data_IF_060128467827
#
_entry.id   IF_060128467827
#
_cell.length_a   1.000
_cell.length_b   1.000
_cell.length_c   1.000
_cell.angle_alpha   90.00
_cell.angle_beta   90.00
_cell.angle_gamma   90.00
#
_symmetry.space_group_name_H-M   'P 1'
#
loop_
_entity.id
_entity.type
_entity.pdbx_description
1 polymer ?
#
# COMPACT_ATOMS: atom_id res chain seq x y z
N UNK A 1 -1.54 24.98 11.37
CA UNK A 1 -2.90 24.44 12.37
C UNK A 1 -3.26 25.59 13.75
N UNK A 2 -4.42 26.58 13.01
CA UNK A 2 -4.75 27.18 14.11
C UNK A 2 -5.72 26.40 15.40
N UNK A 3 -5.25 26.85 16.25
CA UNK A 3 -6.06 26.00 17.88
C UNK A 3 -7.47 26.99 17.75
N UNK A 4 -8.08 26.81 17.11
CA UNK A 4 -9.31 27.20 17.24
C UNK A 4 -9.99 27.25 18.61
N UNK A 5 -10.52 28.27 19.22
CA UNK A 5 -11.40 28.12 20.42
C UNK A 5 -12.08 27.08 20.61
N UNK A 6 -12.05 26.35 21.58
CA UNK A 6 -12.46 25.00 21.85
C UNK A 6 -14.40 25.42 22.11
N UNK A 7 -15.10 26.25 21.15
CA UNK A 7 -16.45 26.40 21.13
C UNK A 7 -16.64 24.60 20.57
N UNK A 8 -17.36 23.99 20.98
CA UNK A 8 -17.92 23.55 19.82
C UNK A 8 -18.73 23.68 18.43
N UNK A 9 -19.60 24.75 19.14
CA UNK A 9 -20.37 25.60 18.25
C UNK A 9 -19.15 25.65 16.55
N UNK A 10 -18.41 26.47 16.77
CA UNK A 10 -17.33 26.28 15.95
C UNK A 10 -17.18 25.17 14.81
N UNK A 11 -16.33 24.49 15.30
CA UNK A 11 -16.48 22.63 15.17
C UNK A 11 -17.63 22.25 14.29
N UNK A 12 -18.67 22.37 14.74
CA UNK A 12 -19.89 22.00 14.35
C UNK A 12 -20.12 23.06 12.85
N UNK A 13 -20.05 24.13 12.86
CA UNK A 13 -20.18 25.00 11.62
C UNK A 13 -18.79 25.03 10.62
N UNK A 14 -18.45 24.36 10.72
CA UNK A 14 -17.08 24.29 10.08
C UNK A 14 -17.63 22.43 9.30
N UNK A 15 -17.94 21.51 10.11
CA UNK A 15 -18.17 20.56 9.30
C UNK A 15 -19.85 20.52 8.50
N UNK A 16 -20.60 21.25 9.37
CA UNK A 16 -21.93 21.49 8.23
C UNK A 16 -21.57 22.13 6.78
N UNK A 17 -20.40 22.58 6.62
CA UNK A 17 -19.81 23.20 5.23
C UNK A 17 -19.05 21.97 4.49
N UNK A 18 -18.54 21.22 4.75
CA UNK A 18 -18.06 19.68 4.81
C UNK A 18 -18.94 18.68 4.45
N UNK A 19 -20.46 18.41 5.09
CA UNK A 19 -21.17 17.79 4.53
C UNK A 19 -21.96 18.43 3.50
N UNK A 20 -21.89 19.50 3.29
CA UNK A 20 -22.22 20.78 2.12
C UNK A 20 -21.75 20.33 1.22
N UNK A 21 -20.27 20.01 1.09
CA UNK A 21 -19.40 20.15 -0.16
C UNK A 21 -19.46 18.33 -0.75
N UNK A 22 -19.72 17.38 -0.26
CA UNK A 22 -20.07 16.11 -0.66
C UNK A 22 -19.30 15.77 -1.27
N UNK A 23 -18.46 15.80 -0.44
CA UNK A 23 -16.43 15.24 -0.75
C UNK A 23 -16.45 13.68 -0.88
N UNK A 24 -16.09 13.40 -2.12
CA UNK A 24 -16.07 11.67 -1.93
C UNK A 24 -14.51 11.28 -1.13
N UNK A 25 -13.65 12.37 -1.36
CA UNK A 25 -12.27 12.22 -1.69
C UNK A 25 -11.74 13.53 -0.46
N UNK A 26 -11.45 13.49 1.19
CA UNK A 26 -11.01 14.03 1.79
C UNK A 26 -9.54 13.88 2.10
N UNK A 27 -8.47 14.62 1.47
CA UNK A 27 -6.73 14.52 1.44
C UNK A 27 -6.79 15.74 3.05
N UNK A 28 -5.76 14.86 3.67
CA UNK A 28 -5.32 15.82 5.21
C UNK A 28 -4.00 15.63 4.87
N UNK A 29 -3.48 16.39 6.02
CA UNK A 29 -1.80 16.02 6.15
C UNK A 29 -1.30 15.71 7.73
N UNK A 30 -1.02 15.01 7.85
CA UNK A 30 -0.70 14.21 9.25
C UNK A 30 -2.03 13.85 10.29
N UNK A 31 -3.10 14.18 8.95
CA UNK A 31 -4.59 14.02 9.80
C UNK A 31 -4.83 12.36 10.62
N UNK A 32 -4.57 11.85 10.45
CA UNK A 32 -4.54 10.35 10.90
C UNK A 32 -4.19 10.60 12.71
N UNK A 33 -2.80 10.87 12.51
CA UNK A 33 -2.39 10.79 14.15
C UNK A 33 -2.67 11.96 15.18
N UNK A 34 -2.93 12.86 14.26
CA UNK A 34 -3.86 14.40 14.89
C UNK A 34 -5.10 14.82 14.91
N UNK A 35 -5.00 15.23 13.46
CA UNK A 35 -6.53 16.29 13.18
C UNK A 35 -7.68 15.22 13.28
N UNK A 36 -7.58 13.88 12.73
CA UNK A 36 -8.90 12.96 12.49
C UNK A 36 -9.69 12.90 14.19
N UNK A 37 -8.67 11.97 15.23
CA UNK A 37 -8.79 11.46 16.35
C UNK A 37 -9.54 12.95 17.08
N UNK A 38 -9.44 14.21 16.85
CA UNK A 38 -10.03 15.13 17.37
C UNK A 38 -11.38 15.75 16.65
N UNK A 39 -11.12 15.62 15.03
CA UNK A 39 -12.38 15.48 14.17
C UNK A 39 -13.92 14.78 14.63
N UNK A 40 -13.62 13.46 14.71
CA UNK A 40 -14.07 12.35 15.23
C UNK A 40 -14.46 12.31 16.52
N UNK A 41 -14.34 13.27 17.26
CA UNK A 41 -14.78 13.17 18.70
C UNK A 41 -16.08 14.02 18.54
N UNK A 42 -15.98 14.82 17.62
CA UNK A 42 -17.23 15.77 17.54
C UNK A 42 -18.45 15.89 16.19
N UNK A 43 -17.93 14.92 15.33
CA UNK A 43 -18.48 14.57 13.97
C UNK A 43 -18.52 13.08 13.52
N UNK A 44 -19.45 12.60 12.81
CA UNK A 44 -19.27 11.20 12.07
C UNK A 44 -19.04 11.76 10.55
N UNK A 45 -17.39 11.07 9.49
CA UNK A 45 -18.16 11.00 8.41
C UNK A 45 -19.35 10.21 7.82
N UNK A 46 -19.83 11.16 6.11
CA UNK A 46 -20.11 11.01 5.32
C UNK A 46 -19.99 9.08 5.11
N UNK A 47 -20.61 8.43 5.51
CA UNK A 47 -20.99 7.04 4.37
C UNK A 47 -20.11 7.37 2.99
N UNK A 48 -18.94 6.41 2.90
CA UNK A 48 -18.28 6.60 1.36
C UNK A 48 -17.32 7.58 1.16
N UNK A 49 -17.02 8.80 2.33
CA UNK A 49 -16.09 9.67 1.93
C UNK A 49 -14.78 8.73 2.65
N UNK A 50 -13.50 8.74 0.97
CA UNK A 50 -12.29 8.19 1.62
C UNK A 50 -11.70 9.51 2.19
N UNK A 51 -10.77 9.12 3.18
CA UNK A 51 -9.84 9.94 3.68
C UNK A 51 -8.32 9.66 3.03
N UNK A 52 -7.40 10.55 2.70
CA UNK A 52 -6.13 10.22 2.26
C UNK A 52 -5.09 11.36 3.18
N UNK A 53 -4.30 10.54 3.56
CA UNK A 53 -3.47 11.18 4.42
C UNK A 53 -1.94 11.27 3.35
N UNK A 54 -1.56 12.67 2.78
CA UNK A 54 -0.81 12.78 1.99
C UNK A 54 0.76 12.86 2.47
N UNK A 55 0.86 12.50 4.03
CA UNK A 55 1.81 11.97 4.50
C UNK A 55 2.85 10.68 4.07
N UNK A 56 1.28 9.83 4.68
CA UNK A 56 1.79 8.36 3.65
C UNK A 56 2.09 8.34 2.59
N UNK A 57 1.18 9.16 1.88
CA UNK A 57 2.04 9.42 0.43
C UNK A 57 3.01 9.58 -0.11
N UNK A 58 3.34 11.00 0.91
CA UNK A 58 4.97 11.45 0.03
C UNK A 58 5.64 10.93 0.96
N UNK A 59 5.95 10.14 2.00
CA UNK A 59 6.75 9.17 3.02
C UNK A 59 6.92 8.27 1.72
N UNK A 60 5.57 7.31 1.09
CA UNK A 60 5.91 5.98 -0.01
C UNK A 60 6.32 6.32 -1.37
N UNK A 61 5.76 7.12 -1.77
CA UNK A 61 6.26 7.64 -2.94
C UNK A 61 6.88 8.78 -3.76
N UNK A 62 7.63 9.76 -2.97
CA UNK A 62 8.16 10.99 -2.68
C UNK A 62 9.40 10.99 -2.44
N UNK A 63 9.93 10.73 -0.99
CA UNK A 63 10.88 11.11 0.01
C UNK A 63 12.22 10.12 -0.43
N UNK A 64 12.18 9.63 -1.35
CA UNK A 64 14.06 9.48 -2.07
C UNK A 64 14.53 10.64 -2.01
N UNK A 65 15.58 10.30 -1.28
CA UNK A 65 16.50 11.55 -0.95
C UNK A 65 16.00 12.82 -0.14
N UNK A 66 14.74 12.96 0.51
CA UNK A 66 14.43 14.01 1.51
C UNK A 66 15.21 13.80 2.45
N UNK A 67 15.33 14.60 3.16
CA UNK A 67 16.21 14.70 4.66
C UNK A 67 15.05 14.89 5.60
N UNK A 68 14.20 15.17 5.56
CA UNK A 68 12.97 15.19 6.44
C UNK A 68 11.27 15.81 5.66
N UNK A 69 10.61 15.08 6.99
CA UNK A 69 8.93 15.20 5.80
C UNK A 69 8.22 16.13 6.45
N UNK A 70 9.11 16.49 6.98
CA UNK A 70 7.98 18.23 8.04
C UNK A 70 8.03 19.14 6.66
N UNK A 71 6.69 19.74 6.42
CA UNK A 71 6.13 20.71 5.62
C UNK A 71 7.31 21.65 5.23
N UNK A 72 7.84 22.07 6.31
CA UNK A 72 9.05 22.96 6.38
C UNK A 72 10.41 22.65 5.33
N UNK A 73 10.88 21.70 5.42
CA UNK A 73 11.54 20.64 4.60
C UNK A 73 10.84 20.68 2.95
N UNK A 74 9.71 20.01 2.70
CA UNK A 74 8.87 19.87 1.80
C UNK A 74 8.70 20.90 0.82
N UNK A 75 8.46 22.27 1.28
CA UNK A 75 8.14 23.62 0.57
C UNK A 75 9.33 23.55 0.38
N UNK A 76 11.29 23.85 1.09
CA UNK A 76 12.44 23.55 0.15
C UNK A 76 12.70 22.64 -0.80
N UNK A 77 12.23 21.45 -0.59
CA UNK A 77 12.74 20.62 -1.72
C UNK A 77 11.92 20.67 -2.51
N UNK A 78 11.01 21.18 -2.65
CA UNK A 78 9.86 21.69 -3.73
C UNK A 78 9.98 22.98 -4.81
N UNK A 79 10.67 23.74 -3.95
CA UNK A 79 11.58 24.68 -4.23
C UNK A 79 9.63 26.31 -4.21
N UNK A 80 9.06 25.66 -3.16
CA UNK A 80 8.07 26.54 -2.96
C UNK A 80 8.21 27.49 -2.06
N UNK A 81 7.54 28.56 -1.50
CA UNK A 81 7.49 29.59 -0.67
C UNK A 81 7.73 29.41 0.44
N UNK A 82 8.52 29.88 1.15
CA UNK A 82 8.95 28.78 2.52
C UNK A 82 7.69 29.23 3.33
N UNK A 83 7.67 28.76 4.39
CA UNK A 83 6.81 29.05 5.19
C UNK A 83 7.23 29.66 6.52
N UNK A 84 6.02 30.45 6.86
CA UNK A 84 6.00 31.73 7.31
C UNK A 84 6.95 31.07 8.34
N UNK A 85 8.14 31.47 9.62
CA UNK A 85 8.40 31.27 10.36
C UNK A 85 7.74 31.76 11.86
N UNK A 86 6.18 30.75 11.59
CA UNK A 86 5.62 31.04 13.19
C UNK A 86 5.32 29.62 14.05
N UNK A 87 6.88 28.99 14.36
CA UNK A 87 7.07 27.96 15.72
C UNK A 87 6.84 28.53 16.72
N UNK A 88 6.12 30.13 16.69
CA UNK A 88 5.98 30.33 18.20
C UNK A 88 4.19 30.89 18.22
N UNK A 89 3.72 30.43 17.44
CA UNK A 89 2.18 31.11 17.07
C UNK A 89 1.47 30.30 17.85
N UNK A 90 1.62 30.08 19.33
CA UNK A 90 0.62 29.42 19.67
C UNK A 90 -0.51 30.53 20.01
N UNK A 91 -1.92 30.41 19.19
CA UNK A 91 -2.94 31.57 19.36
C UNK A 91 -3.04 31.40 20.54
N UNK A 92 -2.73 32.31 21.54
CA UNK A 92 -3.43 32.70 23.02
C UNK A 92 -4.73 33.10 22.69
N UNK A 93 -5.76 32.70 23.33
CA UNK A 93 -7.49 32.91 22.89
C UNK A 93 -7.31 35.12 23.40
N UNK A 94 -5.95 35.51 23.93
CA UNK A 94 -6.50 36.97 25.08
C UNK A 94 -5.11 37.49 23.86
N UNK A 95 -4.62 37.79 23.04
CA UNK A 95 -3.74 39.16 22.29
C UNK A 95 -4.36 38.78 20.98
N UNK A 96 -4.03 40.23 20.46
CA UNK A 96 -4.78 40.75 18.91
C UNK A 96 -3.56 40.54 18.04
N UNK A 97 -4.23 39.40 17.65
CA UNK A 97 -3.44 38.62 16.41
C UNK A 97 -3.92 38.80 14.92
N UNK A 98 -2.78 39.04 14.55
CA UNK A 98 -3.07 39.49 13.08
C UNK A 98 -4.09 38.20 12.56
N UNK A 99 -5.11 37.90 12.46
CA UNK A 99 -5.74 37.02 11.74
C UNK A 99 -5.37 36.39 10.04
N UNK A 100 -5.39 37.85 9.66
CA UNK A 100 -5.02 37.55 8.08
C UNK A 100 -3.57 36.63 8.01
N UNK A 101 -2.55 36.81 8.62
CA UNK A 101 -1.25 36.31 8.68
C UNK A 101 -1.49 34.53 8.66
N UNK A 102 -2.66 34.65 10.08
CA UNK A 102 -2.73 33.08 10.72
C UNK A 102 -3.47 32.38 9.17
N UNK A 103 -4.40 32.83 8.35
CA UNK A 103 -5.44 32.77 7.52
C UNK A 103 -3.90 32.26 6.41
N UNK A 104 -3.27 33.36 5.96
CA UNK A 104 -2.31 33.19 4.87
C UNK A 104 -1.25 31.78 5.16
N UNK A 105 -1.46 31.49 6.10
CA UNK A 105 -0.49 30.46 6.69
C UNK A 105 -1.07 29.34 6.72
N UNK A 106 -2.26 29.36 6.56
CA UNK A 106 -3.08 28.05 6.45
C UNK A 106 -3.28 27.57 5.04
N UNK A 107 -3.96 28.81 3.94
CA UNK A 107 -3.70 28.32 2.68
C UNK A 107 -2.51 28.16 2.46
N UNK A 108 -1.13 28.77 2.80
CA UNK A 108 -0.03 27.71 2.35
C UNK A 108 0.12 26.34 2.44
N UNK A 109 -0.42 26.26 3.68
CA UNK A 109 -0.17 24.65 4.00
C UNK A 109 -0.93 23.90 3.52
N UNK A 110 -2.34 24.59 3.24
CA UNK A 110 -3.45 23.77 2.06
C UNK A 110 -2.95 23.86 0.49
N UNK A 111 -2.16 24.60 0.14
CA UNK A 111 -1.42 24.38 -1.14
C UNK A 111 -0.54 23.65 -1.28
N UNK A 112 0.07 23.45 -0.08
CA UNK A 112 1.55 22.36 -0.49
C UNK A 112 0.52 20.86 -0.26
N UNK A 113 -0.39 20.65 0.28
CA UNK A 113 -1.28 20.02 0.18
C UNK A 113 -1.97 19.77 -1.49
N UNK A 114 -2.21 20.54 -1.73
CA UNK A 114 -2.69 20.13 -3.11
C UNK A 114 -1.74 20.49 -4.22
N UNK A 115 -0.41 20.61 -4.22
CA UNK A 115 0.77 20.55 -5.08
C UNK A 115 1.01 19.21 -4.57
N UNK A 116 1.16 19.05 -3.09
CA UNK A 116 1.68 17.62 -2.96
C UNK A 116 0.73 16.59 -3.21
N UNK A 117 -0.52 16.82 -3.70
CA UNK A 117 -1.75 16.06 -4.26
C UNK A 117 -1.61 15.97 -6.19
N UNK A 118 -1.26 16.74 -6.69
CA UNK A 118 -0.66 17.46 -7.73
C UNK A 118 0.44 16.68 -8.39
N UNK A 119 1.75 16.76 -8.00
CA UNK A 119 2.40 16.39 -8.26
C UNK A 119 2.60 14.75 -7.97
N UNK A 120 1.80 14.23 -7.18
CA UNK A 120 1.35 12.59 -6.66
C UNK A 120 0.41 12.58 -7.60
N UNK A 121 0.57 12.53 -9.24
CA UNK A 121 0.06 11.56 -10.43
C UNK A 121 -0.97 10.42 -9.80
N UNK A 122 -0.74 10.09 -8.26
CA UNK A 122 -1.61 8.91 -7.43
C UNK A 122 -2.85 8.88 -6.86
N UNK A 123 -3.43 10.09 -7.11
CA UNK A 123 -4.73 9.67 -7.35
C UNK A 123 -4.75 8.32 -8.29
N UNK A 124 -4.62 9.01 -9.60
CA UNK A 124 -4.97 8.37 -10.65
C UNK A 124 -3.79 7.04 -10.87
N UNK A 125 -2.75 7.14 -10.31
CA UNK A 125 -1.99 5.79 -10.17
C UNK A 125 -2.69 4.78 -8.91
N UNK A 126 -3.65 5.11 -7.99
CA UNK A 126 -3.99 4.26 -7.05
C UNK A 126 -5.08 4.02 -7.49
N UNK A 127 -6.22 4.92 -8.52
CA UNK A 127 -7.25 4.27 -9.15
C UNK A 127 -6.96 3.22 -10.09
N UNK A 128 -5.83 3.52 -10.70
CA UNK A 128 -5.35 2.45 -11.68
C UNK A 128 -4.89 1.06 -10.85
N UNK A 129 -4.69 1.28 -10.11
CA UNK A 129 -3.42 0.43 -9.21
C UNK A 129 -5.15 -0.50 -8.77
N UNK A 130 -6.03 -0.09 -8.05
CA UNK A 130 -7.22 -0.56 -7.66
C UNK A 130 -8.02 -1.39 -8.45
N UNK A 131 -7.90 -0.58 -9.63
CA UNK A 131 -8.63 -1.37 -10.88
C UNK A 131 -8.52 -1.96 -11.50
N UNK A 132 -6.98 -2.21 -11.69
CA UNK A 132 -6.30 -3.24 -12.23
C UNK A 132 -6.15 -4.88 -11.09
N UNK A 133 -5.80 -4.38 -9.84
CA UNK A 133 -5.68 -5.60 -9.17
C UNK A 133 -7.14 -5.78 -8.93
N UNK A 134 -7.98 -4.90 -9.25
CA UNK A 134 -9.81 -4.98 -8.72
C UNK A 134 -9.96 -5.06 -6.92
N UNK A 135 -8.92 -4.29 -6.25
CA UNK A 135 -8.95 -4.24 -4.89
C UNK A 135 -9.26 -3.07 -4.59
N UNK A 136 -9.67 -2.53 -3.32
CA UNK A 136 -10.50 -1.63 -2.96
C UNK A 136 -9.38 -0.34 -2.85
N UNK A 137 -9.33 1.07 -3.10
CA UNK A 137 -8.93 1.94 -3.40
C UNK A 137 -8.12 1.95 -2.00
N UNK A 138 -8.72 1.47 -0.75
CA UNK A 138 -8.56 1.62 0.44
C UNK A 138 -7.16 0.85 0.74
N UNK A 139 -6.99 -0.57 0.47
CA UNK A 139 -6.07 -1.25 0.02
C UNK A 139 -4.81 -0.90 -0.43
N UNK A 140 -5.05 -0.13 -1.39
CA UNK A 140 -4.26 0.64 -2.54
C UNK A 140 -3.85 1.82 -1.35
N UNK A 141 -4.10 2.35 -0.65
CA UNK A 141 -3.77 3.61 0.01
C UNK A 141 -2.97 2.68 1.26
N UNK A 142 -3.83 2.08 2.08
CA UNK A 142 -2.64 1.27 3.14
C UNK A 142 -1.65 0.46 2.65
N UNK A 143 -1.22 0.46 1.41
CA UNK A 143 -0.22 -0.94 0.78
C UNK A 143 -0.42 -2.10 1.20
N UNK A 144 -1.53 -2.16 1.38
CA UNK A 144 -1.95 -3.96 1.41
C UNK A 144 -1.36 -4.69 0.25
N UNK A 145 -0.18 -4.92 0.13
CA UNK A 145 0.25 -5.59 -1.37
C UNK A 145 -0.32 -6.85 -0.97
N UNK A 146 -0.45 -7.87 0.07
CA UNK A 146 -1.40 -9.18 0.12
C UNK A 146 -2.73 -9.13 -0.29
N UNK A 147 -3.34 -8.01 -0.09
CA UNK A 147 -4.74 -8.31 -0.68
C UNK A 147 -4.51 -7.59 -2.21
N UNK A 148 -3.96 -6.66 -2.19
CA UNK A 148 -4.05 -6.36 -3.94
C UNK A 148 -3.40 -7.65 -5.07
N UNK A 149 -2.66 -8.09 -4.43
CA UNK A 149 -2.22 -9.88 -5.17
C UNK A 149 -3.31 -10.60 -5.48
N UNK A 150 -4.01 -10.79 -4.49
CA UNK A 150 -5.08 -11.93 -3.48
C UNK A 150 -6.16 -11.35 -4.62
N UNK A 151 -6.47 -10.01 -4.57
CA UNK A 151 -7.77 -9.64 -5.33
C UNK A 151 -7.73 -9.91 -6.69
N UNK A 152 -6.02 -9.59 -6.97
CA UNK A 152 -5.75 -9.59 -8.74
C UNK A 152 -5.73 -11.62 -9.14
N UNK A 153 -5.08 -12.05 -8.16
CA UNK A 153 -5.15 -13.68 -8.68
C UNK A 153 -7.19 -13.77 -8.85
N UNK A 154 -7.75 -14.01 -7.76
CA UNK A 154 -9.06 -13.72 -7.85
C UNK A 154 -10.08 -13.33 -9.14
N UNK A 155 -9.64 -12.31 -9.25
CA UNK A 155 -10.29 -11.74 -10.38
C UNK A 155 -9.67 -12.63 -11.33
N UNK A 156 -8.47 -12.91 -11.90
CA UNK A 156 -7.62 -13.62 -13.09
C UNK A 156 -8.95 -15.09 -12.86
N UNK A 157 -8.73 -15.89 -12.16
CA UNK A 157 -8.59 -17.17 -11.75
C UNK A 157 -10.54 -17.47 -11.68
N UNK A 158 -11.27 -16.64 -11.47
CA UNK A 158 -12.78 -16.47 -11.73
C UNK A 158 -13.05 -16.13 -13.39
N UNK A 159 -11.91 -15.30 -14.05
CA UNK A 159 -12.32 -14.99 -15.55
C UNK A 159 -12.15 -16.39 -16.39
N UNK A 160 -10.93 -17.39 -15.73
CA UNK A 160 -11.27 -18.51 -16.36
C UNK A 160 -12.21 -20.12 -15.90
N UNK A 161 -12.75 -19.40 -15.38
CA UNK A 161 -14.04 -20.01 -14.45
C UNK A 161 -13.30 -21.00 -13.47
N UNK A 162 -12.32 -20.65 -12.51
CA UNK A 162 -11.36 -21.51 -11.35
C UNK A 162 -12.16 -21.32 -10.21
N UNK A 163 -11.94 -22.21 -9.53
CA UNK A 163 -12.25 -22.01 -7.57
C UNK A 163 -10.79 -21.87 -7.36
N UNK A 164 -11.07 -20.72 -6.29
CA UNK A 164 -9.78 -20.01 -5.82
C UNK A 164 -9.43 -20.82 -4.48
N UNK A 165 -9.10 -21.93 -3.84
CA UNK A 165 -8.37 -22.31 -2.53
C UNK A 165 -7.99 -21.54 -1.66
N UNK A 166 -8.83 -20.78 -1.25
CA UNK A 166 -8.46 -20.24 0.21
C UNK A 166 -7.65 -20.25 1.10
N UNK A 167 -7.48 -21.80 1.19
CA UNK A 167 -6.32 -22.48 2.12
C UNK A 167 -5.01 -22.26 2.05
N UNK A 168 -4.76 -21.95 0.78
CA UNK A 168 -2.96 -21.92 0.65
C UNK A 168 -2.84 -20.12 0.21
N UNK A 169 -3.61 -19.64 0.58
CA UNK A 169 -3.29 -17.80 0.46
C UNK A 169 -2.56 -17.36 1.49
N UNK A 170 -2.62 -18.14 2.57
CA UNK A 170 -1.81 -17.35 3.80
C UNK A 170 -0.58 -17.31 3.57
N UNK A 171 0.32 -17.60 2.79
CA UNK A 171 1.94 -17.83 2.85
C UNK A 171 2.50 -17.36 1.40
N UNK A 172 2.15 -16.73 1.00
CA UNK A 172 3.18 -16.31 -0.35
C UNK A 172 4.28 -15.30 0.28
N UNK A 173 5.51 -15.61 -0.07
CA UNK A 173 6.60 -14.82 0.40
C UNK A 173 7.34 -14.13 -0.69
N UNK A 174 7.02 -12.80 -0.81
CA UNK A 174 7.59 -12.11 -1.88
C UNK A 174 9.13 -11.41 -1.70
N UNK A 175 9.69 -12.20 -1.99
CA UNK A 175 11.19 -11.84 -2.04
C UNK A 175 11.39 -10.54 -3.18
N UNK A 176 11.94 -9.91 -2.71
CA UNK A 176 12.10 -8.41 -3.59
C UNK A 176 13.81 -7.88 -4.18
N UNK A 177 13.65 -8.01 -5.01
CA UNK A 177 14.81 -7.16 -5.95
C UNK A 177 14.33 -6.62 -7.69
N UNK A 178 14.59 -5.50 -7.45
CA UNK A 178 13.99 -4.75 -8.60
C UNK A 178 13.67 -4.95 -10.13
N UNK A 179 12.43 -5.07 -10.75
CA UNK A 179 12.22 -5.69 -11.58
C UNK A 179 12.77 -7.33 -12.38
N UNK A 180 13.37 -7.44 -11.81
CA UNK A 180 14.50 -9.06 -12.18
C UNK A 180 13.39 -10.32 -12.54
N UNK A 181 12.43 -10.05 -10.92
CA UNK A 181 11.69 -11.10 -10.83
C UNK A 181 10.54 -11.49 -11.64
N UNK A 182 9.81 -10.00 -11.88
CA UNK A 182 9.04 -10.10 -13.03
C UNK A 182 9.30 -10.19 -14.21
N UNK A 183 10.52 -10.38 -14.71
CA UNK A 183 10.96 -10.62 -16.03
C UNK A 183 11.16 -12.15 -15.90
N UNK A 184 11.83 -12.93 -14.84
CA UNK A 184 12.45 -13.86 -14.48
C UNK A 184 11.39 -14.81 -14.03
N UNK A 185 10.05 -14.66 -13.27
CA UNK A 185 8.99 -15.76 -13.51
C UNK A 185 8.36 -16.16 -13.99
N UNK A 186 7.82 -15.12 -15.15
CA UNK A 186 7.58 -15.48 -16.43
C UNK A 186 8.03 -16.15 -17.17
N UNK A 187 9.59 -15.66 -17.35
CA UNK A 187 10.80 -16.55 -18.43
C UNK A 187 10.88 -18.06 -17.50
N UNK A 188 10.75 -18.04 -16.65
CA UNK A 188 10.85 -19.72 -15.68
C UNK A 188 9.73 -20.33 -15.51
N UNK A 189 8.80 -19.48 -16.14
CA UNK A 189 7.22 -20.34 -15.66
C UNK A 189 7.26 -20.58 -14.60
N UNK A 190 7.63 -20.17 -13.82
CA UNK A 190 7.30 -20.76 -11.73
C UNK A 190 6.08 -19.45 -11.57
N UNK A 191 5.22 -20.90 -11.48
CA UNK A 191 3.72 -19.85 -11.02
C UNK A 191 3.28 -21.21 -9.94
N UNK A 192 2.02 -20.38 -9.40
CA UNK A 192 2.16 -20.92 -7.63
C UNK A 192 1.11 -22.16 -8.37
N UNK A 193 0.86 -22.69 -8.79
CA UNK A 193 0.01 -23.75 -9.62
C UNK A 193 1.07 -25.03 -10.03
N UNK A 194 2.23 -24.94 -9.98
CA UNK A 194 3.66 -25.56 -10.53
C UNK A 194 4.32 -25.68 -9.11
N UNK A 195 4.17 -24.84 -8.20
CA UNK A 195 4.93 -25.17 -6.93
C UNK A 195 4.41 -26.05 -5.64
N UNK A 196 5.05 -26.87 -5.09
CA UNK A 196 4.40 -28.07 -4.07
C UNK A 196 5.15 -27.73 -2.85
N UNK A 197 4.81 -27.48 -1.50
CA UNK A 197 5.45 -27.46 -0.46
C UNK A 197 5.10 -28.17 0.49
N UNK A 198 6.37 -29.08 1.27
CA UNK A 198 6.37 -29.84 2.38
C UNK A 198 6.79 -30.10 3.63
N UNK A 199 6.67 -30.03 4.55
CA UNK A 199 7.70 -30.62 6.17
C UNK A 199 8.39 -31.98 5.61
N UNK A 200 8.02 -32.90 4.64
CA UNK A 200 8.75 -34.08 4.33
C UNK A 200 8.65 -34.47 2.95
N UNK A 201 9.68 -34.74 2.26
CA UNK A 201 9.93 -35.18 1.04
C UNK A 201 8.89 -36.62 0.22
N UNK A 202 8.79 -37.55 1.23
CA UNK A 202 7.24 -38.28 1.08
C UNK A 202 6.41 -37.54 1.11
N UNK A 203 5.75 -36.53 1.95
CA UNK A 203 4.74 -36.17 1.70
C UNK A 203 4.57 -35.07 0.11
N UNK A 204 5.69 -34.34 -0.24
CA UNK A 204 5.83 -33.96 -1.09
C UNK A 204 5.85 -34.55 -2.50
N UNK A 205 6.41 -35.40 -2.21
CA UNK A 205 6.78 -36.64 -3.55
C UNK A 205 4.75 -37.01 -3.97
N UNK A 206 4.38 -37.67 -2.98
CA UNK A 206 3.05 -37.88 -3.02
C UNK A 206 2.36 -36.71 -3.49
N UNK A 207 2.21 -35.39 -2.99
CA UNK A 207 1.36 -34.61 -3.65
C UNK A 207 2.03 -33.91 -4.97
N UNK A 208 2.87 -34.22 -5.19
CA UNK A 208 3.38 -33.33 -6.48
C UNK A 208 3.27 -34.85 -7.73
N UNK A 209 2.86 -35.73 -6.88
CA UNK A 209 2.86 -37.00 -8.02
C UNK A 209 3.96 -37.63 -8.28
N UNK A 210 5.30 -37.59 -7.73
CA UNK A 210 6.33 -37.70 -8.42
C UNK A 210 7.23 -39.09 -7.79
N UNK A 211 8.11 -39.94 -8.55
CA UNK A 211 8.13 -41.24 -7.87
C UNK A 211 9.78 -40.70 -6.76
N UNK A 212 9.57 -41.06 -5.77
CA UNK A 212 10.68 -40.52 -5.04
C UNK A 212 12.13 -41.07 -5.09
N UNK A 213 12.37 -42.20 -5.62
CA UNK A 213 13.68 -42.48 -5.90
C UNK A 213 14.24 -41.83 -6.50
N UNK A 214 13.76 -40.82 -7.38
CA UNK A 214 14.52 -39.72 -8.39
C UNK A 214 15.17 -38.56 -7.80
N UNK A 215 14.68 -38.56 -6.15
CA UNK A 215 15.27 -37.46 -5.52
C UNK A 215 16.22 -37.75 -3.91
N UNK A 216 17.47 -37.27 -3.70
CA UNK A 216 17.98 -37.24 -2.89
C UNK A 216 17.40 -37.70 -1.31
N UNK A 217 18.40 -38.50 -0.36
CA UNK A 217 17.64 -38.53 0.74
C UNK A 217 17.47 -37.36 1.67
N UNK A 218 18.72 -36.52 1.60
CA UNK A 218 19.21 -35.62 2.23
C UNK A 218 19.12 -34.50 0.86
N UNK A 219 18.56 -33.10 1.64
CA UNK A 219 18.86 -31.65 1.14
C UNK A 219 19.22 -30.82 2.16
N UNK A 220 20.74 -30.39 1.53
CA UNK A 220 20.77 -29.33 2.88
C UNK A 220 19.83 -28.18 2.61
N UNK A 221 19.87 -27.56 4.10
CA UNK A 221 18.67 -26.46 3.78
C UNK A 221 19.56 -25.11 3.31
N UNK A 222 18.70 -24.44 2.03
CA UNK A 222 19.26 -23.38 1.07
C UNK A 222 19.89 -24.14 0.38
N UNK A 223 20.22 -25.13 0.03
CA UNK A 223 20.32 -25.66 -1.39
C UNK A 223 19.47 -25.65 -2.09
N UNK A 224 19.86 -25.64 -3.52
CA UNK A 224 18.67 -25.45 -4.88
C UNK A 224 19.51 -26.78 -5.66
N UNK A 225 18.82 -27.74 -5.81
CA UNK A 225 18.62 -28.95 -7.13
C UNK A 225 18.17 -28.67 -8.22
N UNK A 226 18.64 -28.05 -9.22
CA UNK A 226 17.96 -27.97 -10.32
C UNK A 226 18.00 -29.09 -11.55
N UNK A 227 17.43 -29.65 -12.18
CA UNK A 227 17.22 -30.20 -13.22
C UNK A 227 16.72 -29.99 -14.41
N UNK A 228 16.99 -29.00 -14.87
CA UNK A 228 16.48 -28.21 -16.34
C UNK A 228 14.85 -28.27 -16.10
N UNK A 229 14.28 -29.19 -15.97
CA UNK A 229 12.65 -29.09 -16.01
C UNK A 229 12.06 -28.82 -14.77
N UNK A 230 13.09 -29.50 -13.21
CA UNK A 230 12.78 -29.31 -11.90
C UNK A 230 13.44 -28.21 -11.04
N UNK A 231 12.68 -27.88 -10.07
CA UNK A 231 13.82 -27.35 -8.97
C UNK A 231 13.24 -27.77 -7.86
N UNK A 232 14.27 -28.52 -7.12
CA UNK A 232 13.64 -28.98 -5.45
C UNK A 232 14.71 -27.95 -4.59
N UNK A 233 14.57 -27.66 -3.78
CA UNK A 233 14.83 -26.48 -2.41
C UNK A 233 14.27 -26.91 -1.19
N UNK A 234 14.87 -26.68 -0.26
CA UNK A 234 14.71 -26.75 1.22
C UNK A 234 15.21 -25.97 1.79
N UNK A 235 14.28 -25.24 2.64
CA UNK A 235 13.94 -24.05 3.48
C UNK A 235 14.45 -24.40 5.04
N UNK A 236 14.58 -23.82 5.94
CA UNK A 236 14.76 -23.72 7.12
C UNK A 236 13.45 -24.71 7.89
N UNK A 237 12.26 -24.92 7.02
CA UNK A 237 11.19 -25.31 7.56
C UNK A 237 10.42 -26.79 6.53
N UNK A 238 10.70 -26.30 5.05
CA UNK A 238 9.86 -27.30 3.98
C UNK A 238 10.56 -27.25 3.61
N UNK A 239 10.19 -28.33 2.25
CA UNK A 239 10.69 -28.63 1.19
C UNK A 239 9.80 -27.97 0.08
N UNK A 240 10.06 -27.60 -1.26
CA UNK A 240 9.68 -26.83 -2.03
C UNK A 240 9.91 -27.54 -3.24
N UNK A 241 9.04 -27.74 -3.97
CA UNK A 241 9.01 -28.21 -5.85
C UNK A 241 8.15 -27.72 -6.48
N UNK A 242 9.12 -27.35 -7.39
CA UNK A 242 8.69 -26.43 -9.16
C UNK A 242 8.60 -27.02 -10.14
N UNK A 243 7.73 -27.20 -10.78
CA UNK A 243 8.22 -27.44 -12.01
C UNK A 243 8.31 -26.65 -13.46
N UNK A 244 9.13 -26.59 -13.90
CA UNK A 244 9.81 -25.40 -14.96
C UNK A 244 8.73 -25.69 -16.35
N UNK A 245 7.92 -24.79 -17.26
CA UNK A 245 8.08 -24.80 -18.76
C UNK A 245 6.26 -25.89 -18.46
N UNK A 246 5.94 -26.40 -17.43
CA UNK A 246 4.92 -27.25 -17.63
C UNK A 246 3.49 -26.12 -18.32
N UNK A 247 2.87 -26.78 -18.81
CA UNK A 247 1.57 -25.46 -19.45
C UNK A 247 1.40 -25.35 -17.67
N UNK A 248 1.01 -24.13 -17.48
CA UNK A 248 0.09 -23.57 -16.55
C UNK A 248 -1.42 -22.87 -16.66
N UNK A 249 -1.47 -22.74 -16.13
CA UNK A 249 -3.41 -22.31 -16.21
C UNK A 249 -3.46 -21.10 -16.51
N UNK A 250 -2.69 -20.56 -16.27
CA UNK A 250 -2.19 -18.95 -17.01
C UNK A 250 -1.45 -18.89 -17.97
N UNK A 251 -1.35 -20.28 -18.86
CA UNK A 251 -0.59 -20.23 -20.05
C UNK A 251 -1.18 -21.54 -21.16
N UNK A 252 -2.47 -21.90 -20.91
CA UNK A 252 -3.67 -22.42 -21.61
C UNK A 252 -4.64 -22.66 -22.62
N UNK A 253 -3.84 -20.57 -23.13
CA UNK A 253 -4.86 -20.37 -23.91
C UNK A 253 -3.82 -19.97 -25.33
#
# INVERSE_FOLDING_TARGET
MIKCGKSPDTFKKAYEIIELLDQDIVSIHNGFGFDLTRITAHVSFPNGTTIVDSIYNIDKYLKSGWSSISSASMLNDLDLPRKLNVDYMVVKLNKKYDVSKMLVCNIRDLNLHALVVEYISSCDRLFALAGISRSTFWDTIADNLGQIVFCYIASVSISINMGLDMSTVFSSVVIGGNSLHGSIIPMLMVYIDCCVSSRSIKFLCEKALIDRSKFPDAIETNNVVDSGEKVLMKDSTEYMYIIKGKSTLLNTA
#
